data_IF_892521063634
#
_entry.id   IF_892521063634
#
_cell.length_a   1.000
_cell.length_b   1.000
_cell.length_c   1.000
_cell.angle_alpha   90.00
_cell.angle_beta   90.00
_cell.angle_gamma   90.00
#
_symmetry.space_group_name_H-M   'P 1'
#
loop_
_entity.id
_entity.type
_entity.pdbx_description
1 polymer ?
#
# COMPACT_ATOMS: atom_id res chain seq x y z
N UNK A 1 34.35 -19.03 -41.69
CA UNK A 1 33.34 -17.68 -41.27
C UNK A 1 32.49 -17.74 -40.43
N UNK A 2 32.12 -18.83 -39.09
CA UNK A 2 31.23 -18.80 -38.42
C UNK A 2 30.78 -17.36 -38.03
N UNK A 3 29.77 -16.64 -38.55
CA UNK A 3 29.04 -15.65 -37.79
C UNK A 3 27.70 -16.04 -36.85
N UNK A 4 28.63 -16.27 -35.77
CA UNK A 4 27.81 -16.55 -34.68
C UNK A 4 26.67 -15.79 -33.86
N UNK A 5 24.95 -15.85 -34.46
CA UNK A 5 24.14 -15.10 -34.15
C UNK A 5 24.15 -14.78 -33.15
N UNK A 6 24.74 -13.92 -32.13
CA UNK A 6 24.30 -13.43 -30.88
C UNK A 6 23.05 -13.25 -30.34
N UNK A 7 22.71 -14.10 -29.81
CA UNK A 7 21.18 -14.12 -29.15
C UNK A 7 21.03 -13.38 -28.25
N UNK A 8 19.88 -12.23 -28.33
CA UNK A 8 19.93 -11.52 -27.28
C UNK A 8 18.94 -12.42 -26.22
N UNK A 9 19.02 -12.41 -25.18
CA UNK A 9 18.02 -12.59 -23.72
C UNK A 9 17.41 -12.00 -22.98
N UNK A 10 16.35 -11.58 -22.97
CA UNK A 10 16.39 -10.34 -21.62
C UNK A 10 15.33 -11.43 -20.96
N UNK A 11 15.22 -10.78 -19.47
CA UNK A 11 14.66 -11.51 -18.15
C UNK A 11 12.85 -11.89 -18.35
N UNK A 12 12.63 -12.61 -17.67
CA UNK A 12 11.29 -12.47 -17.80
C UNK A 12 10.63 -11.45 -17.24
N UNK A 13 9.60 -11.10 -17.38
CA UNK A 13 9.00 -9.84 -17.04
C UNK A 13 8.35 -10.36 -15.77
N UNK A 14 8.37 -10.73 -14.81
CA UNK A 14 7.95 -11.57 -13.63
C UNK A 14 7.11 -10.33 -12.70
N UNK A 15 7.93 -9.26 -12.91
CA UNK A 15 6.93 -8.15 -11.82
C UNK A 15 6.25 -7.00 -12.52
N UNK A 16 6.15 -7.26 -13.94
CA UNK A 16 4.87 -6.67 -14.33
C UNK A 16 3.98 -7.60 -14.40
N UNK A 17 4.12 -8.64 -14.37
CA UNK A 17 2.98 -9.60 -14.55
C UNK A 17 2.39 -9.70 -12.87
N UNK A 18 3.15 -9.65 -12.03
CA UNK A 18 2.68 -9.39 -11.06
C UNK A 18 1.79 -8.06 -10.03
N UNK A 19 2.20 -7.16 -10.96
CA UNK A 19 1.77 -5.62 -11.21
C UNK A 19 0.33 -5.87 -11.54
N UNK A 20 0.23 -6.28 -12.87
CA UNK A 20 -1.29 -6.67 -13.40
C UNK A 20 -2.61 -7.31 -12.62
N UNK A 21 -1.86 -8.26 -11.76
CA UNK A 21 -2.60 -9.11 -10.67
C UNK A 21 -2.68 -8.07 -9.74
N UNK A 22 -2.40 -7.26 -9.11
CA UNK A 22 -2.34 -6.52 -7.98
C UNK A 22 -2.98 -5.16 -8.44
N UNK A 23 -2.59 -4.72 -9.69
CA UNK A 23 -3.56 -3.90 -10.25
C UNK A 23 -5.22 -4.31 -10.51
N UNK A 24 -5.48 -5.40 -10.96
CA UNK A 24 -6.74 -5.58 -10.87
C UNK A 24 -7.57 -6.17 -9.78
N UNK A 25 -6.69 -6.54 -8.25
CA UNK A 25 -7.05 -6.26 -7.20
C UNK A 25 -7.77 -5.01 -6.70
N UNK A 26 -6.81 -4.56 -6.99
CA UNK A 26 -7.07 -2.66 -6.55
C UNK A 26 -8.04 -1.92 -7.09
N UNK A 27 -8.10 -2.36 -8.70
CA UNK A 27 -9.42 -1.83 -9.58
C UNK A 27 -10.30 -2.19 -8.79
N UNK A 28 -10.99 -3.32 -8.77
CA UNK A 28 -11.78 -4.22 -7.86
C UNK A 28 -12.47 -3.41 -6.20
N UNK A 29 -11.15 -3.60 -5.74
CA UNK A 29 -11.24 -2.92 -4.35
C UNK A 29 -11.70 -1.46 -4.23
N UNK A 30 -10.90 -0.63 -4.73
CA UNK A 30 -11.05 0.88 -4.45
C UNK A 30 -10.45 1.45 -5.16
N UNK A 31 -10.35 1.33 -6.88
CA UNK A 31 -10.03 2.29 -8.01
C UNK A 31 -11.36 2.50 -8.65
N UNK A 32 -11.28 3.05 -9.78
CA UNK A 32 -12.54 3.84 -10.78
C UNK A 32 -13.22 2.55 -10.83
N UNK A 33 -13.30 0.98 -10.84
CA UNK A 33 -14.35 0.13 -10.81
C UNK A 33 -15.26 -0.09 -9.51
N UNK A 34 -14.62 0.12 -9.15
CA UNK A 34 -15.09 -0.19 -7.39
C UNK A 34 -15.53 1.22 -7.10
N UNK A 35 -15.57 2.58 -7.19
CA UNK A 35 -16.17 3.30 -7.35
C UNK A 35 -17.32 3.65 -8.00
N UNK A 36 -17.12 3.17 -9.09
CA UNK A 36 -18.05 3.29 -10.43
C UNK A 36 -19.27 2.22 -9.81
N UNK A 37 -18.62 0.32 -9.38
CA UNK A 37 -19.96 -0.22 -8.75
C UNK A 37 -20.46 0.17 -7.67
N UNK A 38 -19.79 0.92 -6.69
CA UNK A 38 -20.49 1.13 -5.35
C UNK A 38 -21.64 2.06 -5.97
N UNK A 39 -21.32 3.45 -6.72
CA UNK A 39 -22.20 4.49 -7.01
C UNK A 39 -23.69 3.70 -7.66
N UNK A 40 -23.64 2.76 -8.46
CA UNK A 40 -24.33 2.31 -9.32
C UNK A 40 -25.46 1.04 -8.01
N UNK A 41 -24.76 1.27 -6.69
CA UNK A 41 -26.08 0.89 -6.15
C UNK A 41 -26.74 1.97 -5.20
N UNK A 42 -26.19 2.77 -4.74
CA UNK A 42 -26.56 4.16 -4.30
C UNK A 42 -28.36 4.84 -5.07
N UNK A 43 -28.64 5.10 -4.16
CA UNK A 43 -29.52 6.02 -4.55
C UNK A 43 -29.35 7.59 -4.82
N UNK A 44 -29.17 7.69 -6.46
CA UNK A 44 -29.32 8.83 -6.85
C UNK A 44 -29.35 10.02 -6.31
N UNK A 45 -30.67 10.04 -6.28
CA UNK A 45 -31.21 11.28 -5.58
C UNK A 45 -30.44 11.89 -4.57
N UNK A 46 -30.62 11.13 -3.38
CA UNK A 46 -30.05 11.03 -1.61
C UNK A 46 -28.45 11.66 -2.32
N UNK A 47 -27.53 10.45 -3.54
CA UNK A 47 -26.04 11.30 -3.57
C UNK A 47 -26.02 12.93 -4.23
N UNK A 48 -26.74 12.70 -4.90
CA UNK A 48 -26.54 14.33 -5.41
C UNK A 48 -26.99 15.63 -4.60
N UNK A 49 -27.94 15.16 -3.91
CA UNK A 49 -28.05 15.85 -2.89
C UNK A 49 -27.21 15.86 -1.62
N UNK A 50 -26.19 15.15 -1.43
CA UNK A 50 -25.02 15.35 -0.61
C UNK A 50 -23.98 16.20 -1.55
N UNK A 51 -24.17 15.69 -2.34
CA UNK A 51 -22.97 16.46 -3.65
C UNK A 51 -23.26 17.85 -3.37
N UNK A 52 -24.42 18.18 -3.52
CA UNK A 52 -25.04 19.96 -3.22
C UNK A 52 -24.78 20.52 -2.28
N UNK A 53 -24.76 19.73 -1.09
CA UNK A 53 -24.76 20.05 0.09
C UNK A 53 -23.34 20.44 0.50
N UNK A 54 -22.46 19.83 0.45
CA UNK A 54 -21.04 19.50 0.71
C UNK A 54 -20.08 20.18 -0.25
N UNK A 55 -20.04 20.07 -1.72
CA UNK A 55 -19.54 20.85 -2.72
C UNK A 55 -19.80 21.99 -3.15
N UNK A 56 -18.47 22.08 -3.45
CA UNK A 56 -18.99 24.12 -4.35
C UNK A 56 -19.55 23.82 -5.45
N UNK A 57 -20.93 24.62 -5.48
CA UNK A 57 -21.23 24.58 -7.11
C UNK A 57 -20.54 25.00 -7.87
N UNK A 58 -20.15 25.59 -8.13
CA UNK A 58 -18.84 25.76 -9.17
C UNK A 58 -18.55 24.70 -9.89
N UNK A 59 -17.77 24.03 -8.58
CA UNK A 59 -16.98 22.63 -9.21
C UNK A 59 -17.58 21.87 -9.91
N UNK A 60 -19.02 21.50 -9.15
CA UNK A 60 -20.37 20.95 -9.55
C UNK A 60 -20.63 21.06 -11.31
N UNK A 61 -20.91 22.61 -10.85
CA UNK A 61 -21.56 23.04 -12.63
C UNK A 61 -20.12 23.07 -13.65
N UNK A 62 -19.15 23.09 -13.12
CA UNK A 62 -17.56 22.58 -13.85
C UNK A 62 -17.52 21.55 -14.56
N UNK A 63 -17.64 20.24 -13.48
CA UNK A 63 -17.15 19.03 -13.91
C UNK A 63 -18.94 18.50 -14.99
N UNK A 64 -20.04 19.06 -14.56
CA UNK A 64 -20.80 18.58 -15.18
C UNK A 64 -20.93 19.16 -16.60
N UNK A 65 -20.63 20.27 -17.10
CA UNK A 65 -20.16 20.97 -18.30
C UNK A 65 -19.40 20.72 -19.16
N UNK A 66 -17.81 19.31 -18.41
CA UNK A 66 -17.20 18.40 -19.10
C UNK A 66 -17.94 17.31 -18.99
N UNK A 67 -19.15 16.85 -18.92
CA UNK A 67 -20.14 15.33 -19.02
C UNK A 67 -19.13 14.29 -17.77
N UNK A 68 -18.65 15.01 -16.53
CA UNK A 68 -18.25 14.20 -15.73
C UNK A 68 -19.09 14.33 -14.25
N UNK A 69 -19.27 13.32 -13.78
CA UNK A 69 -20.15 13.71 -12.48
C UNK A 69 -19.04 13.55 -11.01
N UNK A 70 -19.25 14.30 -9.98
CA UNK A 70 -18.82 14.84 -8.70
C UNK A 70 -18.85 13.83 -8.25
N UNK A 71 -18.99 12.69 -8.05
CA UNK A 71 -18.48 11.88 -7.37
C UNK A 71 -17.08 10.90 -7.48
N UNK A 72 -16.68 10.92 -8.77
CA UNK A 72 -15.73 11.05 -9.58
C UNK A 72 -14.10 11.28 -9.02
N UNK A 73 -14.35 12.73 -8.23
CA UNK A 73 -13.34 13.52 -7.84
C UNK A 73 -13.66 13.90 -6.08
N UNK A 74 -14.79 13.94 -5.76
CA UNK A 74 -15.35 14.44 -4.62
C UNK A 74 -16.19 13.57 -3.57
N UNK A 75 -14.92 13.10 -2.67
CA UNK A 75 -15.62 12.22 -1.60
C UNK A 75 -16.80 13.07 -0.89
N UNK A 76 -17.70 11.83 -0.53
CA UNK A 76 -19.04 12.24 0.13
C UNK A 76 -19.13 10.84 1.11
N UNK A 77 -19.72 11.72 2.20
CA UNK A 77 -20.06 10.34 2.84
C UNK A 77 -20.90 9.35 3.05
N UNK A 78 -21.74 9.34 1.66
CA UNK A 78 -22.79 8.20 1.28
C UNK A 78 -21.83 7.39 0.39
N UNK A 79 -21.01 7.63 -0.46
CA UNK A 79 -20.06 7.03 -0.87
C UNK A 79 -18.61 5.99 -0.46
N UNK A 80 -18.53 6.86 1.13
CA UNK A 80 -17.84 6.33 2.10
C UNK A 80 -18.12 5.47 3.10
N UNK A 81 -19.51 5.58 3.40
CA UNK A 81 -20.44 4.63 3.95
C UNK A 81 -20.28 3.14 3.46
N UNK A 82 -21.47 3.32 1.97
CA UNK A 82 -21.44 2.41 1.52
C UNK A 82 -20.24 1.32 1.03
N UNK A 83 -19.32 2.28 0.59
CA UNK A 83 -17.51 1.33 0.48
C UNK A 83 -16.56 2.08 1.21
N UNK A 84 -16.22 1.81 2.43
CA UNK A 84 -15.00 2.29 3.04
C UNK A 84 -13.60 2.70 2.28
N UNK A 85 -13.30 1.34 1.68
CA UNK A 85 -12.16 1.32 0.76
C UNK A 85 -12.16 2.40 -0.16
N UNK A 86 -13.22 3.11 -0.61
CA UNK A 86 -12.85 3.85 -1.41
C UNK A 86 -12.24 5.48 -0.87
N UNK A 87 -11.93 5.51 0.51
CA UNK A 87 -11.28 6.52 1.03
C UNK A 87 -9.26 6.42 0.36
N UNK A 88 -9.25 5.18 -0.21
CA UNK A 88 -8.06 4.90 -0.68
C UNK A 88 -7.86 5.64 -2.43
N UNK A 89 -8.84 5.50 -2.71
CA UNK A 89 -8.98 6.22 -3.99
C UNK A 89 -9.31 7.75 -3.77
N UNK A 90 -10.06 8.32 -3.12
CA UNK A 90 -9.60 9.51 -3.29
C UNK A 90 -8.05 10.29 -2.70
N UNK A 91 -7.74 9.06 -1.95
CA UNK A 91 -6.30 9.49 -0.86
C UNK A 91 -5.45 9.60 -1.95
N UNK A 92 -5.14 8.43 -2.74
CA UNK A 92 -4.89 8.14 -4.27
C UNK A 92 -4.79 9.12 -5.16
N UNK A 93 -5.91 9.51 -5.53
CA UNK A 93 -6.05 11.09 -6.46
C UNK A 93 -5.20 12.56 -6.13
N UNK A 94 -5.38 12.28 -4.95
CA UNK A 94 -4.58 13.77 -4.41
C UNK A 94 -3.10 13.20 -4.33
N UNK A 95 -2.70 12.41 -4.84
CA UNK A 95 -0.93 11.97 -4.32
C UNK A 95 -0.51 11.38 -3.19
N UNK A 96 -1.46 11.47 -2.10
CA UNK A 96 -0.95 10.89 -0.88
C UNK A 96 -0.43 9.28 -0.28
N UNK A 97 0.72 9.34 -0.18
CA UNK A 97 0.58 8.57 0.88
C UNK A 97 0.05 7.88 2.09
N UNK A 98 0.34 6.77 2.39
CA UNK A 98 -0.60 6.57 3.53
C UNK A 98 -0.11 6.59 5.04
N UNK A 99 1.75 7.14 4.76
CA UNK A 99 2.50 7.84 5.56
C UNK A 99 2.00 9.21 6.03
N UNK A 100 2.01 9.90 4.39
CA UNK A 100 1.74 11.38 4.45
C UNK A 100 -0.06 11.45 5.03
N UNK A 101 -0.76 11.02 4.41
CA UNK A 101 -2.21 11.12 4.75
C UNK A 101 -2.37 10.58 6.38
N UNK A 102 -1.98 9.80 6.73
CA UNK A 102 -2.39 9.16 8.07
C UNK A 102 -1.46 9.49 9.13
N UNK A 103 -0.36 10.80 9.23
CA UNK A 103 0.60 10.83 10.05
C UNK A 103 -0.04 11.38 11.40
N UNK A 104 0.91 12.24 12.29
CA UNK A 104 0.36 12.24 13.34
C UNK A 104 0.63 14.30 12.86
N UNK A 105 -0.94 14.85 13.50
CA UNK A 105 -1.45 15.72 13.30
C UNK A 105 -2.59 16.10 12.30
N UNK A 106 -2.81 14.77 10.88
CA UNK A 106 -3.80 15.06 10.30
C UNK A 106 -4.89 14.87 10.25
N UNK A 107 -5.17 14.17 11.92
CA UNK A 107 -6.46 14.16 11.98
C UNK A 107 -7.03 12.87 11.89
N UNK A 108 -6.97 12.23 10.49
CA UNK A 108 -7.54 11.54 9.57
C UNK A 108 -6.94 9.83 10.10
N UNK A 109 -6.09 9.68 10.93
CA UNK A 109 -5.33 8.30 11.49
C UNK A 109 -6.70 7.11 11.67
N UNK A 110 -7.46 7.83 12.28
CA UNK A 110 -8.82 7.13 13.00
C UNK A 110 -9.40 6.43 11.91
N UNK A 111 -9.37 7.23 10.44
CA UNK A 111 -10.58 6.65 9.70
C UNK A 111 -9.25 5.03 8.38
N UNK A 112 -8.03 4.96 9.15
CA UNK A 112 -7.22 4.06 8.65
C UNK A 112 -7.62 2.69 8.06
N UNK A 113 -8.85 2.20 9.15
CA UNK A 113 -8.97 0.74 9.30
C UNK A 113 -10.11 1.09 7.77
N UNK A 114 -10.80 2.27 7.11
CA UNK A 114 -11.48 1.87 6.17
C UNK A 114 -10.75 1.86 4.98
N UNK A 115 -9.99 2.05 4.65
CA UNK A 115 -8.84 1.25 3.80
C UNK A 115 -7.94 0.07 4.05
N UNK A 116 -7.80 -0.44 5.10
CA UNK A 116 -6.93 -1.70 5.23
C UNK A 116 -8.14 -2.84 5.59
N UNK A 117 -9.23 -2.36 6.50
CA UNK A 117 -10.24 -3.50 6.29
C UNK A 117 -11.13 -3.33 5.91
N UNK A 118 -11.53 -2.09 5.33
CA UNK A 118 -12.61 -1.68 4.65
C UNK A 118 -13.94 -1.79 5.56
N UNK A 119 -13.97 -1.20 7.16
CA UNK A 119 -14.77 -0.64 8.05
C UNK A 119 -15.01 0.34 8.73
N UNK A 120 -15.74 1.33 8.21
CA UNK A 120 -15.93 2.25 9.55
C UNK A 120 -16.29 2.52 10.60
N UNK A 121 -15.35 3.02 11.39
CA UNK A 121 -14.44 3.32 12.98
C UNK A 121 -15.60 3.48 13.63
N UNK A 122 -16.09 3.22 14.63
CA UNK A 122 -17.40 3.10 15.66
C UNK A 122 -17.56 4.94 15.56
N UNK A 123 -18.95 5.01 15.68
CA UNK A 123 -18.98 6.45 15.85
C UNK A 123 -18.27 7.50 15.21
N UNK A 124 -17.97 7.29 14.27
CA UNK A 124 -17.17 8.35 13.16
C UNK A 124 -17.66 8.88 12.52
N UNK A 125 -18.17 10.34 12.47
CA UNK A 125 -19.06 11.26 11.43
C UNK A 125 -17.79 11.84 10.34
N UNK A 126 -18.17 11.21 9.25
CA UNK A 126 -17.49 11.18 8.36
C UNK A 126 -17.58 12.58 7.47
N UNK A 127 -18.19 13.62 7.65
CA UNK A 127 -18.43 14.72 7.23
C UNK A 127 -17.17 15.55 7.43
N UNK A 128 -15.94 15.95 8.24
CA UNK A 128 -15.38 16.50 8.82
C UNK A 128 -14.04 16.03 7.36
N UNK A 129 -14.01 14.71 7.46
CA UNK A 129 -12.97 14.09 6.56
C UNK A 129 -13.39 14.26 4.72
N UNK A 130 -14.84 14.51 4.56
CA UNK A 130 -15.48 15.00 3.21
C UNK A 130 -14.96 16.16 3.14
N UNK A 131 -14.99 17.16 3.46
CA UNK A 131 -15.16 18.68 3.55
C UNK A 131 -13.72 18.99 3.74
N UNK A 132 -12.62 18.00 4.26
CA UNK A 132 -10.81 18.05 4.07
C UNK A 132 -10.70 18.26 2.85
N UNK A 133 -11.58 16.57 2.38
CA UNK A 133 -10.85 16.01 1.01
C UNK A 133 -11.53 16.66 -0.47
N UNK A 134 -12.37 17.45 -0.10
CA UNK A 134 -12.99 17.97 -0.80
C UNK A 134 -12.32 19.29 -1.34
N UNK A 135 -11.88 20.07 -0.23
CA UNK A 135 -11.31 21.54 -0.15
C UNK A 135 -9.84 20.80 -0.87
N UNK A 136 -8.93 19.69 -0.66
CA UNK A 136 -7.75 19.31 -1.63
C UNK A 136 -8.30 19.25 -3.51
N UNK A 137 -9.37 18.84 -3.49
CA UNK A 137 -9.78 18.13 -4.43
C UNK A 137 -10.03 19.75 -5.11
N UNK A 138 -10.61 20.97 -4.74
CA UNK A 138 -11.05 21.89 -5.59
C UNK A 138 -9.32 22.70 -5.56
N UNK A 139 -8.92 22.64 -4.76
CA UNK A 139 -6.83 23.05 -4.91
C UNK A 139 -6.25 22.39 -6.10
N UNK A 140 -6.42 20.64 -6.16
CA UNK A 140 -6.35 19.87 -7.44
C UNK A 140 -6.73 20.86 -8.44
N UNK A 141 -8.22 20.60 -8.51
CA UNK A 141 -8.67 20.77 -9.69
C UNK A 141 -8.05 22.24 -10.80
N UNK A 142 -8.07 23.33 -9.56
CA UNK A 142 -7.91 24.49 -10.09
C UNK A 142 -6.11 24.48 -10.49
N UNK A 143 -5.59 23.47 -10.14
CA UNK A 143 -4.05 23.45 -10.27
C UNK A 143 -3.99 22.61 -11.37
N UNK A 144 -4.71 21.72 -11.57
CA UNK A 144 -4.92 20.84 -13.36
C UNK A 144 -5.54 22.05 -14.43
N UNK A 145 -6.53 22.68 -13.92
CA UNK A 145 -7.53 23.49 -14.57
C UNK A 145 -8.41 22.55 -15.18
N UNK A 146 -9.68 23.47 -15.35
CA UNK A 146 -11.36 21.98 -15.99
C UNK A 146 -10.93 21.48 -17.50
N UNK A 147 -10.32 21.71 -18.25
CA UNK A 147 -10.97 21.46 -19.59
C UNK A 147 -9.42 20.50 -19.92
N UNK A 148 -8.14 20.13 -18.78
CA UNK A 148 -7.18 18.89 -18.66
C UNK A 148 -8.70 17.49 -18.18
N UNK A 149 -9.35 18.18 -16.73
CA UNK A 149 -9.87 17.00 -16.37
C UNK A 149 -10.71 15.60 -17.15
N UNK A 150 -10.49 14.40 -17.52
CA UNK A 150 -10.99 13.56 -17.59
C UNK A 150 -11.07 12.38 -16.51
N UNK A 151 -11.87 11.63 -17.36
CA UNK A 151 -12.11 10.31 -16.79
C UNK A 151 -10.71 9.58 -16.55
N UNK A 152 -10.18 9.49 -17.42
CA UNK A 152 -8.46 9.10 -17.79
C UNK A 152 -7.71 9.49 -17.33
N UNK A 153 -7.37 10.80 -17.41
CA UNK A 153 -6.53 11.74 -16.66
C UNK A 153 -6.46 11.73 -15.21
N UNK A 154 -8.09 11.26 -14.21
CA UNK A 154 -8.14 11.00 -12.97
C UNK A 154 -7.61 9.72 -12.49
N UNK A 155 -8.23 8.71 -13.29
CA UNK A 155 -6.84 7.19 -13.27
C UNK A 155 -5.92 7.54 -13.55
N UNK A 156 -5.17 7.75 -14.38
CA UNK A 156 -3.88 8.12 -14.42
C UNK A 156 -3.29 9.07 -13.28
N UNK A 157 -3.45 9.77 -12.49
CA UNK A 157 -3.17 10.06 -11.20
C UNK A 157 -3.73 9.70 -10.16
N UNK A 158 -4.42 8.58 -9.87
CA UNK A 158 -4.53 7.53 -9.30
C UNK A 158 -2.99 6.74 -9.21
N UNK A 159 -3.04 5.74 -10.16
CA UNK A 159 -2.36 5.39 -10.86
C UNK A 159 -0.77 5.66 -10.84
N UNK A 160 -0.52 6.78 -10.79
CA UNK A 160 0.53 7.53 -10.40
C UNK A 160 1.01 7.39 -9.37
N UNK A 161 0.12 7.11 -8.45
CA UNK A 161 0.26 7.46 -6.80
C UNK A 161 0.29 5.92 -6.40
N UNK A 162 -0.55 4.93 -6.84
CA UNK A 162 -0.40 3.66 -6.66
C UNK A 162 0.86 3.02 -6.97
N UNK A 163 1.51 2.86 -7.92
CA UNK A 163 3.03 2.15 -8.87
C UNK A 163 3.98 1.95 -7.83
N UNK A 164 3.87 3.36 -7.03
CA UNK A 164 5.54 3.40 -6.04
C UNK A 164 4.74 2.69 -4.93
N UNK A 165 3.71 2.43 -4.69
CA UNK A 165 2.96 1.47 -3.23
C UNK A 165 3.65 0.39 -3.79
N UNK A 166 2.66 -0.08 -4.44
CA UNK A 166 3.42 -1.89 -5.20
C UNK A 166 3.94 -2.20 -5.60
N UNK A 167 5.28 -1.07 -6.34
CA UNK A 167 6.49 -1.53 -6.36
C UNK A 167 7.44 -1.43 -4.98
N UNK A 168 7.13 -0.61 -4.00
CA UNK A 168 7.55 -0.83 -2.48
C UNK A 168 7.48 -2.31 -1.81
N UNK A 169 6.41 -2.69 -2.14
CA UNK A 169 5.74 -4.11 -1.48
C UNK A 169 6.23 -5.35 -2.22
N UNK A 170 6.87 -5.18 -3.97
CA UNK A 170 7.73 -6.12 -4.52
C UNK A 170 8.72 -5.95 -4.14
N UNK A 171 9.50 -5.10 -3.88
CA UNK A 171 11.15 -5.18 -3.28
C UNK A 171 10.91 -5.28 -1.70
N UNK A 172 10.02 -5.20 -1.13
CA UNK A 172 10.11 -5.40 0.46
C UNK A 172 10.10 -7.22 0.22
N UNK A 173 8.74 -7.97 -0.84
CA UNK A 173 8.63 -9.46 -0.66
C UNK A 173 10.41 -9.82 -0.88
N UNK A 174 10.55 -9.15 -2.27
CA UNK A 174 11.97 -9.95 -2.79
C UNK A 174 13.46 -10.13 -1.54
N UNK A 175 13.47 -8.52 -0.62
CA UNK A 175 14.37 -8.30 0.19
C UNK A 175 14.08 -10.33 1.62
N UNK A 176 12.92 -9.74 1.58
CA UNK A 176 12.21 -10.47 3.26
C UNK A 176 12.27 -12.67 2.27
N UNK A 177 12.23 -12.17 0.96
CA UNK A 177 12.43 -13.83 0.42
C UNK A 177 13.89 -14.28 0.46
N UNK A 178 14.79 -13.67 0.17
CA UNK A 178 16.38 -13.28 0.13
C UNK A 178 17.28 -13.68 1.35
N UNK A 179 16.19 -13.04 2.52
CA UNK A 179 16.49 -13.38 3.85
C UNK A 179 16.38 -14.68 4.58
N UNK A 180 15.38 -14.88 3.82
CA UNK A 180 14.54 -16.20 4.57
C UNK A 180 15.58 -17.20 3.40
N UNK A 181 15.75 -17.18 2.32
CA UNK A 181 17.18 -18.18 1.54
C UNK A 181 18.75 -18.10 2.50
N UNK A 182 19.32 -16.90 2.89
CA UNK A 182 20.09 -16.45 3.72
C UNK A 182 20.00 -17.86 4.94
N UNK A 183 18.89 -17.59 5.88
CA UNK A 183 18.91 -17.94 6.90
C UNK A 183 18.38 -19.69 6.70
N UNK A 184 17.92 -19.85 5.60
CA UNK A 184 17.81 -21.62 5.41
C UNK A 184 19.32 -21.81 5.21
N UNK A 185 20.07 -21.65 4.24
CA UNK A 185 21.26 -21.86 3.69
C UNK A 185 22.23 -22.10 5.21
N UNK A 186 22.20 -21.18 6.55
CA UNK A 186 22.74 -20.71 7.48
C UNK A 186 22.48 -21.83 8.18
N UNK A 187 20.65 -22.36 8.38
CA UNK A 187 20.37 -23.44 8.55
C UNK A 187 21.26 -24.92 8.26
N UNK A 188 21.13 -24.93 7.15
CA UNK A 188 22.17 -26.37 6.62
C UNK A 188 22.93 -26.58 6.66
N UNK A 189 23.81 -25.42 6.95
CA UNK A 189 25.24 -25.41 7.23
C UNK A 189 25.49 -25.65 9.04
N UNK A 190 24.76 -25.68 9.70
CA UNK A 190 24.85 -25.73 11.05
C UNK A 190 23.76 -26.45 11.69
N UNK A 191 23.04 -27.80 11.02
CA UNK A 191 22.25 -28.14 10.87
C UNK A 191 22.43 -29.53 12.17
N UNK A 192 23.54 -30.48 11.73
CA UNK A 192 23.81 -31.16 12.33
C UNK A 192 24.32 -30.86 14.17
N UNK A 193 24.35 -29.89 14.35
CA UNK A 193 24.46 -29.00 15.71
C UNK A 193 23.14 -27.88 16.15
N UNK A 194 22.19 -28.47 15.44
CA UNK A 194 20.84 -27.62 15.84
C UNK A 194 20.34 -28.24 17.23
N UNK A 195 19.94 -27.88 18.07
CA UNK A 195 19.77 -28.27 19.57
C UNK A 195 18.02 -28.10 19.36
N UNK A 196 17.75 -26.78 18.86
CA UNK A 196 16.36 -26.60 18.65
C UNK A 196 16.31 -25.78 17.61
N UNK A 197 15.06 -25.83 16.84
CA UNK A 197 14.86 -25.07 15.60
C UNK A 197 13.36 -24.41 15.47
N UNK A 198 13.02 -23.32 14.56
CA UNK A 198 11.51 -22.60 14.81
C UNK A 198 11.94 -21.61 13.51
N UNK A 199 10.92 -20.98 13.03
CA UNK A 199 11.08 -20.87 11.60
C UNK A 199 11.57 -19.21 11.65
N UNK A 200 12.10 -18.65 12.81
CA UNK A 200 12.05 -17.51 13.05
C UNK A 200 13.58 -17.66 13.54
N UNK A 201 14.06 -18.89 14.37
CA UNK A 201 15.11 -18.64 15.23
C UNK A 201 15.74 -20.38 15.01
N UNK A 202 17.14 -20.60 15.29
CA UNK A 202 17.68 -21.71 15.43
C UNK A 202 18.81 -21.47 16.61
N UNK A 203 19.10 -22.41 17.66
CA UNK A 203 19.60 -22.73 18.62
C UNK A 203 20.52 -23.62 18.26
N UNK A 204 22.17 -23.37 18.47
CA UNK A 204 22.92 -24.09 18.16
C UNK A 204 24.15 -24.59 19.29
N UNK A 205 24.76 -25.26 19.52
CA UNK A 205 25.38 -25.80 20.40
C UNK A 205 27.46 -25.47 19.70
N UNK A 206 27.59 -24.10 20.39
CA UNK A 206 29.19 -24.23 20.32
C UNK A 206 29.91 -25.24 20.54
N UNK A 207 31.47 -25.63 20.12
CA UNK A 207 32.42 -26.48 20.63
C UNK A 207 33.21 -26.02 21.91
N UNK A 208 32.52 -24.96 22.44
CA UNK A 208 32.83 -24.39 23.79
C UNK A 208 31.56 -25.42 24.78
N UNK A 209 30.61 -25.66 24.68
CA UNK A 209 28.88 -25.83 24.56
C UNK A 209 28.54 -25.02 25.36
N UNK A 210 28.43 -23.61 24.75
CA UNK A 210 27.77 -22.80 24.79
C UNK A 210 26.25 -21.63 24.05
N UNK A 211 25.43 -22.16 23.97
CA UNK A 211 24.40 -21.55 23.34
C UNK A 211 24.32 -20.23 22.51
N UNK A 212 24.28 -20.60 21.25
CA UNK A 212 24.25 -19.70 20.46
C UNK A 212 23.62 -19.71 19.55
N UNK A 213 22.74 -18.43 19.29
CA UNK A 213 20.97 -18.39 18.73
C UNK A 213 21.49 -17.09 17.66
N UNK A 214 20.50 -17.89 16.12
CA UNK A 214 20.93 -17.64 14.97
C UNK A 214 18.87 -16.93 14.99
N UNK A 215 19.07 -15.82 14.24
CA UNK A 215 17.56 -15.19 14.27
C UNK A 215 17.36 -14.46 13.26
N UNK A 216 15.99 -13.87 13.06
CA UNK A 216 15.56 -12.58 12.23
C UNK A 216 15.41 -11.15 13.51
N UNK A 217 16.23 -10.33 13.16
CA UNK A 217 16.33 -9.55 13.86
C UNK A 217 15.99 -7.70 12.44
N UNK A 218 15.71 -6.60 13.25
CA UNK A 218 15.00 -5.36 12.97
C UNK A 218 15.93 -4.84 12.14
N UNK A 219 17.28 -5.07 13.06
CA UNK A 219 18.36 -4.27 12.32
C UNK A 219 19.86 -5.13 13.18
N UNK A 220 20.69 -5.63 12.43
CA UNK A 220 20.86 -6.16 11.10
C UNK A 220 19.93 -7.31 10.68
N UNK A 221 19.78 -7.26 9.82
CA UNK A 221 18.60 -8.24 9.03
C UNK A 221 18.72 -9.89 9.88
N UNK A 222 19.72 -10.73 9.96
CA UNK A 222 19.86 -11.62 11.00
C UNK A 222 21.38 -11.48 11.33
N UNK A 223 20.89 -11.81 13.11
CA UNK A 223 22.06 -11.75 13.93
C UNK A 223 22.00 -13.60 14.65
N UNK A 224 23.85 -13.48 15.07
CA UNK A 224 24.37 -14.59 15.73
C UNK A 224 24.79 -13.99 16.80
N UNK A 225 24.25 -14.49 17.79
CA UNK A 225 24.50 -14.71 19.29
C UNK A 225 24.91 -15.46 19.93
N UNK A 226 25.85 -15.29 20.75
CA UNK A 226 26.07 -16.20 21.71
C UNK A 226 25.46 -15.89 23.57
N UNK A 227 25.34 -16.39 23.71
CA UNK A 227 24.37 -16.67 25.36
C UNK A 227 25.76 -16.57 26.37
N UNK A 228 25.52 -15.97 27.39
CA UNK A 228 26.73 -15.37 28.38
C UNK A 228 26.39 -15.59 29.31
N UNK A 229 25.22 -14.99 30.38
CA UNK A 229 24.87 -15.32 31.01
C UNK A 229 23.09 -15.63 30.83
N UNK A 230 22.27 -15.42 31.73
CA UNK A 230 20.69 -15.41 31.89
C UNK A 230 20.14 -13.90 31.11
N UNK A 231 19.98 -14.45 29.91
CA UNK A 231 19.33 -12.72 29.17
C UNK A 231 20.66 -12.25 28.25
N UNK A 232 21.49 -12.26 28.72
CA UNK A 232 22.56 -11.90 28.44
C UNK A 232 23.49 -12.22 26.92
N UNK A 233 23.59 -11.66 26.27
CA UNK A 233 24.23 -11.70 24.74
C UNK A 233 25.05 -11.33 24.28
N UNK A 234 25.94 -11.85 23.65
CA UNK A 234 27.18 -11.40 22.96
C UNK A 234 26.78 -11.28 21.38
N UNK A 235 26.73 -10.43 20.40
CA UNK A 235 26.66 -10.29 19.14
C UNK A 235 27.84 -10.73 18.38
N UNK A 236 28.22 -11.97 17.70
CA UNK A 236 28.93 -12.65 17.03
C UNK A 236 28.84 -12.03 15.61
N UNK A 237 27.86 -12.19 15.28
CA UNK A 237 27.96 -11.38 13.78
C UNK A 237 26.88 -11.13 13.15
N UNK A 238 26.41 -10.08 12.36
CA UNK A 238 25.55 -9.13 11.63
C UNK A 238 25.55 -9.45 10.31
N UNK A 239 24.45 -9.71 10.02
CA UNK A 239 24.24 -10.38 8.28
C UNK A 239 23.19 -9.58 7.70
N UNK A 240 23.62 -8.39 6.77
CA UNK A 240 22.44 -7.93 6.44
C UNK A 240 22.46 -8.13 4.63
N UNK A 241 21.32 -8.07 3.87
CA UNK A 241 21.01 -8.73 2.56
C UNK A 241 20.56 -8.09 1.70
#
# INVERSE_FOLDING_TARGET
>A
MNSGTRSIVLPQPTLQVEFSVSLAAARRAYLMDALSETVGRLDIPSLDREIAELVPHEFVRRLASVGLRAELLFAVPLVLEENPRLLAYYRLLLGFSQKAFYGRGTGTGVFKSMEDTGRLPAGADLKPLASALISRVCTLVDGLGMHRVTRELIDDLTLLTLGPQLRGGANVKKGSASIQAVFELIHTIVRDFVTKASEKRLEVENAAGRKVFIEFSSDPDLVIREGIAQRTFRNIIAVEV
#
